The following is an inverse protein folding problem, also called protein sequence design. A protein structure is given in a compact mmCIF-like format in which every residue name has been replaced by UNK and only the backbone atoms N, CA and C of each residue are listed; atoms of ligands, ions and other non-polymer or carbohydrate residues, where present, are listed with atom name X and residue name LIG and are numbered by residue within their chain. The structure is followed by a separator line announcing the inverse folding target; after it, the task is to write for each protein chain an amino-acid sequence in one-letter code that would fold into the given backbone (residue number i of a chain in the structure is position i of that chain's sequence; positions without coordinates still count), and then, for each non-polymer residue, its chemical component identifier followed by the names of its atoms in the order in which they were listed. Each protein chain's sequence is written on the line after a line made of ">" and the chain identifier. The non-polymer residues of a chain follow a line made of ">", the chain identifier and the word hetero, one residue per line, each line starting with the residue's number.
data_IF_302746237364
#
_entry.id   IF_302746237364
#
_cell.length_a   1.000
_cell.length_b   1.000
_cell.length_c   1.000
_cell.angle_alpha   90.00
_cell.angle_beta   90.00
_cell.angle_gamma   90.00
#
_symmetry.space_group_name_H-M   'P 1'
#
loop_
_entity.id
_entity.type
_entity.pdbx_description
1 polymer ?
#
# COMPACT_ATOMS: atom_id res chain seq x y z
N UNK A 1 -52.16 -7.61 -0.58
CA UNK A 1 -51.90 -7.30 -1.98
C UNK A 1 -50.81 -8.28 -2.03
N UNK A 2 -50.82 -8.53 -3.19
CA UNK A 2 -49.79 -9.53 -3.62
C UNK A 2 -47.95 -9.81 -3.91
N UNK A 3 -47.23 -10.44 -3.69
CA UNK A 3 -45.85 -9.98 -3.50
C UNK A 3 -45.81 -10.13 -4.64
N UNK A 4 -44.80 -9.33 -5.40
CA UNK A 4 -44.35 -9.58 -7.10
C UNK A 4 -43.24 -10.62 -6.62
N UNK A 5 -43.13 -11.34 -7.77
CA UNK A 5 -41.91 -12.34 -7.77
C UNK A 5 -41.22 -11.82 -8.87
N UNK A 6 -39.94 -11.50 -8.75
CA UNK A 6 -39.22 -11.11 -10.13
C UNK A 6 -37.68 -12.27 -10.40
N UNK A 7 -37.62 -12.53 -11.23
CA UNK A 7 -37.06 -13.11 -11.94
C UNK A 7 -35.54 -12.92 -12.01
N UNK A 8 -34.37 -13.49 -11.51
CA UNK A 8 -33.29 -12.23 -11.58
C UNK A 8 -32.07 -13.36 -12.54
N UNK A 9 -32.13 -12.36 -13.46
CA UNK A 9 -31.46 -12.88 -14.97
C UNK A 9 -30.21 -12.55 -15.16
N UNK A 10 -29.90 -11.81 -14.64
CA UNK A 10 -28.11 -10.91 -14.18
C UNK A 10 -27.65 -11.64 -13.18
N UNK A 11 -27.16 -12.54 -12.50
CA UNK A 11 -26.85 -13.76 -11.54
C UNK A 11 -25.52 -13.60 -11.78
N UNK A 12 -25.19 -14.14 -13.10
CA UNK A 12 -23.37 -14.30 -13.25
C UNK A 12 -23.02 -12.86 -13.46
N UNK A 13 -23.69 -11.66 -13.87
CA UNK A 13 -22.60 -10.38 -14.23
C UNK A 13 -22.81 -10.03 -12.53
N UNK A 14 -23.63 -9.89 -11.76
CA UNK A 14 -23.76 -9.74 -10.25
C UNK A 14 -22.59 -10.75 -9.77
N UNK A 15 -22.16 -11.91 -10.11
CA UNK A 15 -21.13 -12.17 -9.21
C UNK A 15 -19.63 -12.48 -9.81
N UNK A 16 -20.01 -11.62 -10.88
CA UNK A 16 -18.43 -11.03 -11.55
C UNK A 16 -18.18 -10.11 -10.83
N UNK A 17 -19.33 -8.74 -10.53
CA UNK A 17 -18.85 -7.93 -10.22
C UNK A 17 -18.56 -7.96 -8.46
N UNK A 18 -19.15 -8.81 -7.62
CA UNK A 18 -18.78 -8.92 -6.39
C UNK A 18 -17.20 -9.56 -6.82
N UNK A 19 -17.15 -10.72 -7.27
CA UNK A 19 -15.68 -11.04 -7.32
C UNK A 19 -14.47 -9.52 -7.97
N UNK A 20 -14.77 -9.06 -8.66
CA UNK A 20 -14.31 -7.48 -8.80
C UNK A 20 -14.04 -6.59 -8.10
N UNK A 21 -14.95 -6.89 -6.60
CA UNK A 21 -14.78 -5.62 -5.62
C UNK A 21 -13.55 -6.12 -4.62
N UNK A 22 -13.29 -7.68 -5.17
CA UNK A 22 -11.77 -8.15 -4.44
C UNK A 22 -10.56 -7.61 -4.96
N UNK A 23 -11.05 -7.28 -6.49
CA UNK A 23 -9.98 -6.70 -7.16
C UNK A 23 -8.78 -5.66 -7.06
N UNK A 24 -7.95 -5.41 -6.49
CA UNK A 24 -6.89 -4.69 -6.37
C UNK A 24 -6.05 -3.92 -7.40
N UNK A 25 -6.17 -2.15 -7.64
CA UNK A 25 -5.97 -1.64 -8.01
C UNK A 25 -4.62 -0.54 -7.14
N UNK A 26 -3.80 -0.79 -7.97
CA UNK A 26 -2.86 0.40 -7.50
C UNK A 26 -2.10 1.40 -8.34
N UNK A 27 -2.31 3.36 -7.42
CA UNK A 27 -1.32 3.89 -7.68
C UNK A 27 -0.83 4.71 -7.04
N UNK A 28 0.25 5.04 -7.81
CA UNK A 28 1.59 5.53 -6.89
C UNK A 28 1.62 7.00 -7.42
N UNK A 29 0.99 8.29 -6.77
CA UNK A 29 1.49 9.24 -7.14
C UNK A 29 2.81 10.02 -7.60
N UNK A 30 3.10 10.28 -8.79
CA UNK A 30 4.68 10.91 -9.12
C UNK A 30 5.63 11.72 -8.07
N UNK A 31 4.26 12.48 -7.21
CA UNK A 31 5.55 13.52 -6.05
C UNK A 31 5.49 12.02 -5.25
N UNK A 32 5.06 11.64 -4.70
CA UNK A 32 4.81 10.21 -3.61
C UNK A 32 6.22 9.64 -3.91
N UNK A 33 6.80 9.23 -5.30
CA UNK A 33 7.77 8.45 -5.58
C UNK A 33 8.97 9.28 -5.62
N UNK A 34 8.72 10.50 -5.89
CA UNK A 34 9.98 11.74 -5.84
C UNK A 34 10.56 11.96 -4.51
N UNK A 35 9.31 11.67 -3.58
CA UNK A 35 9.59 11.95 -2.19
C UNK A 35 9.56 10.87 -1.00
N UNK A 36 9.65 9.09 -2.10
CA UNK A 36 9.99 8.28 -1.25
C UNK A 36 11.09 8.14 -0.26
N UNK A 37 12.21 8.57 -0.87
CA UNK A 37 13.57 8.84 0.25
C UNK A 37 13.68 10.43 0.51
N UNK A 38 14.46 10.66 1.80
CA UNK A 38 14.94 11.64 2.33
C UNK A 38 15.50 12.10 1.48
N UNK A 39 16.01 13.60 1.58
CA UNK A 39 17.09 14.40 1.16
C UNK A 39 18.11 14.46 2.23
N UNK A 40 19.19 14.32 1.59
CA UNK A 40 20.32 13.85 2.42
C UNK A 40 21.11 15.64 3.33
N UNK A 41 19.70 15.95 4.48
CA UNK A 41 20.41 16.73 5.39
C UNK A 41 22.24 17.03 5.99
N UNK A 42 23.02 17.66 4.90
CA UNK A 42 24.67 17.34 5.68
C UNK A 42 24.67 18.12 6.82
N UNK A 43 23.68 18.86 7.09
CA UNK A 43 23.96 19.57 8.36
C UNK A 43 23.38 18.72 10.09
N UNK A 44 22.83 17.25 9.84
CA UNK A 44 22.85 17.15 10.79
C UNK A 44 23.36 15.75 11.58
N UNK A 45 24.43 16.12 12.84
CA UNK A 45 25.02 14.91 13.70
C UNK A 45 23.97 13.38 13.34
N UNK A 46 24.55 12.36 12.80
CA UNK A 46 23.88 11.20 12.84
C UNK A 46 23.86 10.07 11.57
N UNK A 47 23.51 9.04 11.60
CA UNK A 47 23.09 8.23 10.66
C UNK A 47 21.96 8.94 9.55
N UNK A 48 22.03 9.42 8.49
CA UNK A 48 20.74 10.00 7.51
C UNK A 48 20.01 9.44 7.79
N UNK A 49 18.77 9.69 7.72
CA UNK A 49 17.44 8.85 7.39
C UNK A 49 17.42 8.64 5.78
N UNK A 50 17.15 7.38 5.70
CA UNK A 50 17.32 6.92 3.98
C UNK A 50 15.51 7.75 3.43
N UNK A 51 14.47 7.47 4.40
CA UNK A 51 13.01 7.16 3.94
C UNK A 51 12.60 8.33 4.67
N UNK A 52 11.80 8.77 3.76
CA UNK A 52 10.61 9.86 4.03
C UNK A 52 9.75 9.72 5.19
N UNK A 53 9.03 10.49 6.01
CA UNK A 53 8.10 10.04 6.57
C UNK A 53 7.28 9.63 5.82
N UNK A 54 6.40 9.82 4.84
CA UNK A 54 5.95 9.75 4.10
C UNK A 54 6.32 7.87 3.54
N UNK A 55 7.00 7.85 2.87
CA UNK A 55 7.39 5.88 3.05
C UNK A 55 7.05 5.21 4.21
N UNK A 56 7.29 5.94 5.31
CA UNK A 56 6.69 4.54 6.67
C UNK A 56 5.67 5.00 6.61
N UNK A 57 5.01 6.49 7.04
CA UNK A 57 3.31 6.02 6.94
C UNK A 57 2.51 5.22 5.89
N UNK A 58 2.62 5.29 4.75
CA UNK A 58 2.22 4.67 3.93
C UNK A 58 2.72 3.06 4.22
N UNK A 59 4.02 2.82 4.54
CA UNK A 59 3.71 1.28 4.57
C UNK A 59 2.96 1.13 5.90
N UNK A 60 2.65 1.81 7.22
CA UNK A 60 2.13 1.55 8.38
C UNK A 60 0.24 1.76 7.68
N UNK A 61 -0.06 2.61 7.09
CA UNK A 61 -0.97 2.06 6.26
C UNK A 61 -1.67 1.01 5.78
N UNK A 62 -0.82 0.64 4.47
CA UNK A 62 -0.77 -0.63 3.92
C UNK A 62 -0.84 -1.75 4.91
N UNK A 63 0.22 -1.78 6.26
CA UNK A 63 -0.13 -2.30 6.95
C UNK A 63 -0.90 -2.89 7.63
N UNK A 64 -1.51 -1.75 7.87
CA UNK A 64 -3.24 -1.66 8.80
C UNK A 64 -4.14 -2.29 7.85
N UNK A 65 -4.27 -1.50 6.57
CA UNK A 65 -5.53 -1.98 5.88
C UNK A 65 -5.43 -3.37 5.37
N UNK A 66 -4.71 -3.65 5.27
CA UNK A 66 -4.22 -5.38 5.00
C UNK A 66 -4.48 -6.29 5.86
N UNK A 67 -4.16 -5.47 7.39
CA UNK A 67 -3.77 -6.57 8.33
C UNK A 67 -2.62 -7.70 8.40
N UNK A 68 -1.56 -6.98 7.85
CA UNK A 68 -0.53 -7.46 7.68
C UNK A 68 0.36 -7.64 8.76
N UNK A 69 1.52 -8.74 8.99
CA UNK A 69 3.00 -7.94 9.75
C UNK A 69 3.78 -7.23 8.94
N UNK A 70 4.59 -6.52 9.67
CA UNK A 70 5.50 -5.74 9.08
C UNK A 70 5.89 -6.15 8.58
N UNK A 71 6.87 -7.44 8.36
CA UNK A 71 7.37 -8.24 7.56
C UNK A 71 6.90 -8.59 5.97
N UNK A 72 5.39 -8.98 6.06
CA UNK A 72 4.54 -9.32 4.81
C UNK A 72 4.47 -7.93 4.26
N UNK A 73 4.40 -6.58 4.89
CA UNK A 73 3.47 -5.52 4.60
C UNK A 73 5.06 -5.22 3.42
N UNK A 74 6.41 -5.30 3.99
CA UNK A 74 7.62 -5.15 3.48
C UNK A 74 7.45 -5.85 1.85
N UNK A 75 7.23 -7.14 1.90
CA UNK A 75 6.99 -7.90 0.61
C UNK A 75 6.04 -7.85 -0.33
N UNK A 76 5.23 -7.27 0.42
CA UNK A 76 3.98 -6.67 -0.59
C UNK A 76 3.87 -5.49 -1.21
N UNK A 77 4.93 -4.80 -0.52
CA UNK A 77 5.15 -3.35 -1.11
C UNK A 77 6.64 -3.74 -2.27
N UNK A 78 7.44 -3.98 -1.72
CA UNK A 78 8.61 -4.82 -2.47
C UNK A 78 8.08 -4.96 -4.06
N UNK A 79 6.92 -6.11 -3.76
CA UNK A 79 6.50 -6.72 -4.94
C UNK A 79 5.42 -5.69 -5.82
N UNK A 80 4.82 -4.79 -5.40
CA UNK A 80 4.10 -3.82 -6.02
C UNK A 80 4.96 -2.65 -6.78
N UNK A 81 6.52 -2.44 -6.52
CA UNK A 81 7.24 -2.15 -6.82
C UNK A 81 7.76 -2.58 -7.91
N UNK A 82 8.15 -3.67 -8.08
CA UNK A 82 8.71 -4.63 -8.99
C UNK A 82 8.01 -4.49 -10.46
N UNK A 83 6.46 -5.10 -9.94
CA UNK A 83 5.38 -4.79 -10.57
C UNK A 83 5.16 -3.77 -11.75
N UNK A 84 5.36 -2.30 -10.76
CA UNK A 84 5.28 -1.04 -11.74
C UNK A 84 6.22 -0.84 -11.94
N UNK A 85 7.49 -1.48 -12.11
CA UNK A 85 9.19 -1.25 -12.54
C UNK A 85 9.34 -0.07 -12.14
N UNK A 86 9.19 0.21 -11.24
CA UNK A 86 9.46 1.37 -9.91
C UNK A 86 11.05 1.27 -9.70
N UNK A 87 11.95 2.10 -9.78
CA UNK A 87 13.72 2.12 -8.64
C UNK A 87 13.36 2.15 -7.50
N UNK A 88 11.74 2.13 -6.66
CA UNK A 88 11.88 2.40 -5.18
C UNK A 88 11.91 1.02 -4.44
N UNK A 89 12.29 1.26 -3.52
CA UNK A 89 12.40 -0.07 -2.30
C UNK A 89 11.58 0.10 -0.86
N UNK A 90 10.86 -0.57 -0.37
CA UNK A 90 10.25 -0.27 0.86
C UNK A 90 11.53 -0.49 1.68
N UNK A 91 10.79 0.66 2.86
CA UNK A 91 11.40 0.35 3.87
C UNK A 91 11.64 -0.64 4.71
N UNK A 92 12.85 -1.21 5.07
CA UNK A 92 12.85 -2.52 6.04
C UNK A 92 12.25 -2.58 7.29
N UNK A 93 11.49 -3.34 7.71
CA UNK A 93 10.52 -3.72 8.85
C UNK A 93 11.09 -3.17 10.22
N UNK A 94 13.00 -3.50 10.35
CA UNK A 94 12.78 -2.75 11.33
C UNK A 94 13.25 -1.36 11.48
N UNK A 95 13.32 -0.67 10.66
CA UNK A 95 13.11 0.97 10.20
C UNK A 95 11.98 1.17 10.52
N UNK A 96 10.77 0.50 10.18
CA UNK A 96 9.54 1.04 10.15
C UNK A 96 9.17 0.75 11.39
N UNK A 97 9.30 -0.24 11.96
CA UNK A 97 9.10 -0.64 13.40
C UNK A 97 9.78 0.54 14.04
N UNK A 98 10.73 1.05 14.25
CA UNK A 98 11.49 2.25 15.30
C UNK A 98 10.82 3.15 14.77
N UNK A 99 10.18 3.57 13.81
CA UNK A 99 9.84 5.28 13.52
C UNK A 99 8.69 5.07 13.54
N UNK A 100 7.50 3.72 13.94
CA UNK A 100 6.31 4.11 14.37
C UNK A 100 6.11 4.52 15.91
N UNK A 101 5.52 5.85 15.49
CA UNK A 101 5.28 6.29 16.56
C UNK A 101 3.69 5.79 17.20
N UNK A 102 4.19 5.75 18.00
CA UNK A 102 2.26 4.85 18.87
C UNK A 102 1.46 6.15 19.00
#
# INVERSE_FOLDING_TARGET
>A
MAKQKFKITNWATYNKALVNRGSLTFWLDESAIQAWYDEPNTSSRGRPQRYSELAITTVLMLKRIFRLTLRAAQGLIDSIFTLMKLPLRCPDYSCVSRRARS
#
